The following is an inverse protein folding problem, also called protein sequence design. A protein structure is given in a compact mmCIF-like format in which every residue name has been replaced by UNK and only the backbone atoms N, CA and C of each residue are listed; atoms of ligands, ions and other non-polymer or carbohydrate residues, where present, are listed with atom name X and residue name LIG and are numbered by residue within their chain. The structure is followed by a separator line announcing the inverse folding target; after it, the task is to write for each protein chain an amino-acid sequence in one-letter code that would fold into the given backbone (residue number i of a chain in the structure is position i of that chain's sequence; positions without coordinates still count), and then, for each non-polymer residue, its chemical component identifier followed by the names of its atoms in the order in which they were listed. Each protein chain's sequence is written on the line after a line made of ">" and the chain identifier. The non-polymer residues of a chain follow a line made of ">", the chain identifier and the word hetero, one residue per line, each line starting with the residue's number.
data_IF_001073437795
#
_entry.id   IF_001073437795
#
_cell.length_a   1.000
_cell.length_b   1.000
_cell.length_c   1.000
_cell.angle_alpha   90.00
_cell.angle_beta   90.00
_cell.angle_gamma   90.00
#
_symmetry.space_group_name_H-M   'P 1'
#
loop_
_entity.id
_entity.type
_entity.pdbx_description
1 polymer ?
#
# COMPACT_ATOMS: atom_id res chain seq x y z
N UNK A 1 7.27 -25.40 10.48
CA UNK A 1 6.66 -25.53 11.61
C UNK A 1 5.33 -25.00 11.70
N UNK A 2 4.18 -24.92 12.30
CA UNK A 2 2.76 -24.95 12.75
C UNK A 2 3.04 -24.20 13.64
N UNK A 3 2.53 -22.79 14.07
CA UNK A 3 2.16 -22.20 14.93
C UNK A 3 0.61 -21.62 15.25
N UNK A 4 0.14 -21.42 16.02
CA UNK A 4 -0.89 -20.26 16.65
C UNK A 4 -0.55 -19.13 17.15
N UNK A 5 -0.78 -17.91 16.44
CA UNK A 5 -0.03 -16.39 16.66
C UNK A 5 1.59 -16.95 16.26
N UNK A 6 2.36 -16.87 17.78
CA UNK A 6 2.05 -16.60 19.21
C UNK A 6 2.03 -15.26 19.33
N UNK A 7 1.00 -14.79 20.06
CA UNK A 7 0.46 -13.84 21.14
C UNK A 7 1.27 -13.09 21.62
N UNK A 8 2.20 -11.90 21.48
CA UNK A 8 3.09 -11.26 22.47
C UNK A 8 2.54 -10.30 23.78
N UNK A 9 1.22 -10.62 24.00
CA UNK A 9 1.13 -10.00 25.04
C UNK A 9 -0.37 -10.35 25.13
N UNK A 10 -0.92 -10.64 26.67
CA UNK A 10 -2.32 -10.82 26.92
C UNK A 10 -2.81 -9.93 27.65
N UNK A 11 -2.61 -8.46 27.44
CA UNK A 11 -3.75 -7.63 27.92
C UNK A 11 -4.76 -7.00 27.36
N UNK A 12 -4.94 -7.18 25.97
CA UNK A 12 -5.81 -6.88 25.02
C UNK A 12 -7.01 -7.56 23.86
N UNK A 13 -7.19 -8.74 24.91
CA UNK A 13 -8.37 -9.25 24.35
C UNK A 13 -9.40 -8.35 24.01
N UNK A 14 -9.82 -9.08 22.30
CA UNK A 14 -10.62 -8.21 21.68
C UNK A 14 -9.81 -7.70 20.31
N UNK A 15 -8.59 -7.66 20.93
CA UNK A 15 -7.48 -7.37 19.97
C UNK A 15 -6.78 -8.42 19.34
N UNK A 16 -6.75 -9.87 19.72
CA UNK A 16 -5.20 -10.81 19.84
C UNK A 16 -5.10 -11.27 18.31
N UNK A 17 -5.62 -10.99 17.55
CA UNK A 17 -5.48 -10.74 15.98
C UNK A 17 -4.58 -9.81 15.59
N UNK A 18 -4.51 -8.89 16.82
CA UNK A 18 -2.99 -7.94 16.71
C UNK A 18 -1.77 -8.62 16.89
N UNK A 19 -2.18 -8.78 18.18
CA UNK A 19 -0.78 -9.06 19.61
C UNK A 19 -0.22 -10.33 18.76
N UNK A 20 -1.45 -11.00 18.16
CA UNK A 20 -0.31 -12.94 17.91
C UNK A 20 0.08 -12.19 16.37
N UNK A 21 -0.69 -11.22 15.57
CA UNK A 21 0.03 -10.99 14.30
C UNK A 21 1.21 -10.73 14.43
N UNK A 22 1.91 -9.70 15.29
CA UNK A 22 3.01 -9.50 15.90
C UNK A 22 4.09 -10.84 15.97
N UNK A 23 4.00 -11.41 16.75
CA UNK A 23 4.87 -12.75 16.92
C UNK A 23 4.65 -13.61 15.57
N UNK A 24 3.57 -13.56 14.90
CA UNK A 24 3.22 -14.65 13.90
C UNK A 24 3.74 -14.27 12.53
N UNK A 25 4.06 -12.48 12.40
CA UNK A 25 5.34 -12.36 11.11
C UNK A 25 6.17 -12.31 11.84
N UNK A 26 6.93 -12.14 13.20
CA UNK A 26 8.11 -12.79 13.56
C UNK A 26 8.78 -14.46 13.26
N UNK A 27 8.25 -14.72 13.99
CA UNK A 27 8.08 -16.79 14.01
C UNK A 27 7.99 -17.14 12.63
N UNK A 28 7.30 -16.26 11.77
CA UNK A 28 6.85 -16.62 10.09
C UNK A 28 8.42 -16.24 9.48
N UNK A 29 8.95 -15.14 9.30
CA UNK A 29 10.36 -14.70 9.28
C UNK A 29 11.25 -15.48 9.83
N UNK A 30 11.38 -15.75 10.96
CA UNK A 30 12.02 -17.26 11.44
C UNK A 30 12.00 -18.72 10.86
N UNK A 31 11.06 -18.68 10.10
CA UNK A 31 10.77 -20.00 9.06
C UNK A 31 9.47 -20.74 9.63
N UNK A 32 8.77 -20.08 10.31
CA UNK A 32 7.50 -21.46 10.37
C UNK A 32 6.89 -21.23 8.92
N UNK A 33 6.29 -22.33 8.85
CA UNK A 33 6.10 -22.49 7.15
C UNK A 33 3.89 -22.51 6.99
N UNK A 34 3.33 -22.49 8.45
CA UNK A 34 1.99 -22.33 8.57
C UNK A 34 1.93 -21.52 9.51
N UNK A 35 1.24 -20.39 9.93
CA UNK A 35 0.30 -19.64 10.82
C UNK A 35 -1.10 -19.47 10.84
N UNK A 36 -1.47 -20.26 12.04
CA UNK A 36 -2.90 -20.82 12.39
C UNK A 36 -3.38 -19.19 12.77
N UNK A 37 -4.71 -18.75 12.49
CA UNK A 37 -4.78 -17.47 12.73
C UNK A 37 -5.78 -17.16 13.97
N UNK A 38 -5.44 -15.90 14.34
CA UNK A 38 -6.21 -15.85 15.70
C UNK A 38 -7.79 -15.06 15.45
N UNK A 39 -8.94 -14.99 15.81
CA UNK A 39 -9.85 -14.11 15.67
C UNK A 39 -9.89 -12.71 16.63
N UNK A 40 -10.38 -11.43 16.64
CA UNK A 40 -10.36 -10.50 17.50
C UNK A 40 -11.22 -10.90 18.85
N UNK A 41 -12.18 -11.67 18.51
CA UNK A 41 -12.51 -12.37 19.74
C UNK A 41 -12.22 -13.65 20.18
N UNK A 42 -11.19 -14.07 19.89
CA UNK A 42 -10.09 -14.95 20.76
C UNK A 42 -10.12 -14.49 22.03
N UNK A 43 -10.47 -15.72 23.07
CA UNK A 43 -10.25 -15.20 25.04
C UNK A 43 -11.93 -14.91 25.04
N UNK A 44 -12.94 -14.35 23.90
CA UNK A 44 -14.49 -13.67 24.15
C UNK A 44 -15.41 -14.70 24.04
N UNK A 45 -15.01 -14.84 22.48
CA UNK A 45 -16.44 -15.69 22.28
C UNK A 45 -16.39 -16.17 20.97
N UNK A 46 -17.41 -16.71 20.09
CA UNK A 46 -17.54 -17.67 19.00
C UNK A 46 -17.30 -15.89 18.25
N UNK A 47 -16.14 -16.16 16.58
CA UNK A 47 -16.39 -14.90 16.04
C UNK A 47 -17.42 -15.26 15.08
N UNK A 48 -17.65 -13.85 14.68
CA UNK A 48 -19.02 -13.74 13.23
C UNK A 48 -18.18 -13.66 11.73
N UNK A 49 -19.01 -13.08 11.30
CA UNK A 49 -18.52 -13.26 9.65
C UNK A 49 -17.44 -12.16 9.46
N UNK A 50 -17.07 -10.93 10.03
CA UNK A 50 -16.73 -10.25 10.02
C UNK A 50 -15.28 -10.08 10.73
N UNK A 51 -15.13 -10.67 12.32
CA UNK A 51 -14.25 -11.49 13.13
C UNK A 51 -13.42 -12.23 12.10
N UNK A 52 -13.89 -13.07 11.21
CA UNK A 52 -13.34 -14.15 10.30
C UNK A 52 -12.39 -13.34 9.20
N UNK A 53 -13.24 -12.59 8.55
CA UNK A 53 -12.50 -11.97 7.66
C UNK A 53 -11.45 -10.77 8.12
N UNK A 54 -11.49 -10.04 9.14
CA UNK A 54 -10.53 -9.67 9.91
C UNK A 54 -8.99 -10.81 10.39
N UNK A 55 -9.29 -11.45 10.87
CA UNK A 55 -8.63 -12.75 11.47
C UNK A 55 -7.57 -13.05 9.96
N UNK A 56 -8.46 -13.55 9.19
CA UNK A 56 -8.06 -13.95 7.33
C UNK A 56 -7.08 -13.03 7.13
N UNK A 57 -7.28 -11.79 7.24
CA UNK A 57 -6.56 -10.49 6.63
C UNK A 57 -5.62 -10.07 7.05
N UNK A 58 -5.68 -10.23 8.43
CA UNK A 58 -4.69 -9.71 9.52
C UNK A 58 -3.29 -10.84 9.30
N UNK A 59 -4.24 -12.14 8.94
CA UNK A 59 -2.90 -13.23 9.03
C UNK A 59 -1.97 -13.29 7.35
N UNK A 60 -2.96 -13.18 6.49
CA UNK A 60 -2.22 -12.72 5.27
C UNK A 60 -1.47 -11.82 5.31
N UNK A 61 -1.66 -10.58 5.85
CA UNK A 61 -0.67 -9.54 6.30
C UNK A 61 0.78 -10.07 6.88
N UNK A 62 0.56 -10.64 8.08
CA UNK A 62 1.74 -11.27 8.65
C UNK A 62 1.96 -12.06 8.17
N UNK A 63 1.95 -13.04 7.47
CA UNK A 63 2.64 -14.42 6.23
C UNK A 63 3.27 -13.21 4.94
N UNK A 64 2.52 -12.35 4.40
CA UNK A 64 3.38 -11.56 3.37
C UNK A 64 4.84 -10.58 3.96
N UNK A 65 4.32 -10.25 5.10
CA UNK A 65 5.30 -9.72 5.73
C UNK A 65 6.59 -10.34 6.36
N UNK A 66 6.59 -11.56 7.13
CA UNK A 66 7.51 -12.54 6.77
C UNK A 66 8.28 -12.83 5.45
N UNK A 67 7.22 -12.88 4.27
CA UNK A 67 7.80 -13.30 3.18
C UNK A 67 8.73 -12.21 2.61
N UNK A 68 8.19 -11.18 2.38
CA UNK A 68 9.31 -9.82 2.47
C UNK A 68 10.54 -9.70 2.99
N UNK A 69 10.75 -10.36 5.04
CA UNK A 69 11.52 -10.25 5.17
C UNK A 69 12.63 -11.06 5.14
N UNK A 70 12.72 -12.05 4.68
CA UNK A 70 12.43 -13.54 4.37
C UNK A 70 13.37 -13.27 2.62
N UNK A 71 13.29 -12.25 2.14
CA UNK A 71 13.25 -11.80 0.64
C UNK A 71 12.67 -13.20 -0.36
N UNK A 72 11.33 -13.13 -0.16
CA UNK A 72 10.94 -14.38 -0.91
C UNK A 72 10.81 -13.93 -2.54
N UNK A 73 11.28 -14.58 -3.47
CA UNK A 73 11.08 -14.64 -4.51
C UNK A 73 9.96 -13.52 -5.05
N UNK A 74 9.94 -12.93 -5.33
CA UNK A 74 8.18 -12.29 -5.55
C UNK A 74 7.19 -11.74 -4.59
N UNK A 75 8.05 -11.52 -3.47
CA UNK A 75 6.87 -10.78 -2.24
C UNK A 75 7.24 -9.39 -2.83
N UNK A 76 7.99 -8.58 -3.19
CA UNK A 76 8.59 -7.14 -3.24
C UNK A 76 7.60 -7.39 -4.43
N UNK A 77 7.46 -7.93 -6.10
CA UNK A 77 6.45 -7.45 -6.48
C UNK A 77 4.98 -6.76 -6.37
N UNK A 78 4.44 -6.67 -5.60
CA UNK A 78 3.22 -6.93 -5.22
C UNK A 78 3.04 -5.25 -4.35
N UNK A 79 4.25 -5.20 -3.37
CA UNK A 79 4.38 -4.25 -3.01
C UNK A 79 4.68 -2.89 -3.25
N UNK A 80 5.79 -3.15 -4.50
CA UNK A 80 5.98 -2.54 -5.83
C UNK A 80 5.06 -2.01 -6.68
N UNK A 81 4.66 -2.71 -7.00
CA UNK A 81 3.14 -2.18 -7.98
C UNK A 81 2.08 -1.61 -7.44
N UNK A 82 1.98 -1.51 -5.81
CA UNK A 82 1.08 -1.00 -4.93
C UNK A 82 1.82 0.21 -4.59
N UNK A 83 2.73 0.73 -4.70
CA UNK A 83 3.08 1.64 -4.28
C UNK A 83 3.22 2.34 -5.53
N UNK A 84 3.67 1.90 -6.48
CA UNK A 84 3.46 2.62 -7.85
C UNK A 84 2.44 3.25 -8.34
N UNK A 85 0.88 2.44 -8.19
CA UNK A 85 -0.49 2.34 -8.46
C UNK A 85 -0.63 3.94 -6.96
N UNK A 86 0.27 3.70 -5.79
CA UNK A 86 -0.41 5.22 -5.26
C UNK A 86 -0.15 5.95 -5.52
N UNK A 87 1.47 6.23 -6.30
CA UNK A 87 2.07 7.72 -6.59
C UNK A 87 1.50 7.98 -7.78
N UNK A 88 1.16 7.01 -8.48
CA UNK A 88 0.60 7.48 -10.06
C UNK A 88 -0.93 7.77 -9.88
N UNK A 89 -1.70 7.65 -8.65
CA UNK A 89 -2.85 8.02 -8.02
C UNK A 89 -3.94 7.12 -8.91
N UNK A 90 -3.20 5.55 -9.59
CA UNK A 90 -4.34 5.06 -10.04
C UNK A 90 -5.10 4.05 -9.54
N UNK A 91 -6.05 4.59 -8.40
CA UNK A 91 -6.80 4.25 -7.60
C UNK A 91 -7.88 2.97 -7.81
N UNK A 92 -7.84 2.88 -8.57
CA UNK A 92 -8.69 1.28 -9.03
C UNK A 92 -7.52 0.00 -8.98
N UNK A 93 -6.59 0.07 -9.41
CA UNK A 93 -5.10 -0.31 -9.15
C UNK A 93 -4.66 -0.56 -7.89
N UNK A 94 -4.66 0.52 -7.41
CA UNK A 94 -4.58 0.50 -5.67
C UNK A 94 -5.29 -0.49 -5.12
N UNK A 95 -7.13 -0.77 -5.24
CA UNK A 95 -7.71 -1.33 -4.95
C UNK A 95 -7.41 -2.85 -5.25
N UNK A 96 -7.31 -3.19 -6.58
CA UNK A 96 -7.29 -4.40 -6.90
C UNK A 96 -6.23 -5.13 -6.51
N UNK A 97 -4.90 -4.23 -6.23
CA UNK A 97 -3.66 -4.95 -5.62
C UNK A 97 -4.33 -5.10 -3.91
N UNK A 98 -5.50 -4.39 -3.44
CA UNK A 98 -5.24 -4.73 -1.86
C UNK A 98 -5.62 -6.40 -1.39
N UNK A 99 -5.44 -6.43 -0.08
CA UNK A 99 -5.05 -7.97 0.30
C UNK A 99 -6.70 -7.87 0.86
N UNK A 100 -7.75 -6.97 0.82
CA UNK A 100 -8.75 -6.63 0.85
C UNK A 100 -9.58 -5.54 0.30
N UNK A 101 -9.75 -5.93 -1.29
CA UNK A 101 -9.58 -4.80 -2.15
C UNK A 101 -11.08 -3.91 -2.12
N UNK A 102 -12.59 -5.13 -1.57
CA UNK A 102 -13.66 -4.13 -1.15
C UNK A 102 -13.70 -3.51 0.10
N UNK A 103 -13.09 -3.51 1.39
CA UNK A 103 -12.76 -2.82 2.24
C UNK A 103 -12.10 -1.47 1.80
N UNK A 104 -10.69 -1.55 1.13
CA UNK A 104 -10.30 -0.74 0.36
C UNK A 104 -11.35 0.32 -0.43
N UNK A 105 -11.71 0.00 -1.31
CA UNK A 105 -13.02 0.79 -1.54
C UNK A 105 -13.83 1.70 -0.92
N UNK A 106 -14.30 0.89 0.13
CA UNK A 106 -15.71 1.14 0.78
C UNK A 106 -14.80 2.45 1.94
N UNK A 107 -13.43 2.22 2.03
CA UNK A 107 -12.95 3.46 2.72
C UNK A 107 -12.35 4.47 2.17
N UNK A 108 -12.25 4.47 1.29
CA UNK A 108 -12.37 5.32 0.10
C UNK A 108 -13.62 6.50 -0.11
N UNK A 109 -14.61 5.60 -0.37
CA UNK A 109 -15.53 6.09 -1.23
C UNK A 109 -16.47 6.50 0.41
N UNK A 110 -16.19 6.14 1.46
CA UNK A 110 -16.87 6.92 2.84
C UNK A 110 -16.50 8.36 2.61
N UNK A 111 -15.64 8.81 1.90
CA UNK A 111 -15.28 10.12 1.86
C UNK A 111 -15.40 10.73 0.13
N UNK A 112 -15.17 9.89 -0.47
CA UNK A 112 -14.90 10.10 -1.68
C UNK A 112 -15.47 9.85 -2.51
N UNK A 113 -16.76 9.74 -2.71
CA UNK A 113 -17.64 8.38 -3.61
C UNK A 113 -17.78 8.82 -5.01
N UNK A 114 -17.82 9.96 -5.43
CA UNK A 114 -18.06 9.97 -6.68
C UNK A 114 -16.69 9.54 -7.59
N UNK A 115 -17.07 9.10 -8.67
CA UNK A 115 -16.39 8.46 -9.59
C UNK A 115 -14.76 9.54 -9.99
N UNK A 116 -15.25 10.84 -10.14
CA UNK A 116 -14.17 11.60 -10.62
C UNK A 116 -13.33 11.66 -9.56
N UNK A 117 -13.56 11.08 -8.17
CA UNK A 117 -12.24 11.17 -7.37
C UNK A 117 -11.08 10.18 -7.56
N UNK A 118 -11.79 9.02 -8.42
CA UNK A 118 -10.85 7.82 -8.52
C UNK A 118 -9.54 7.94 -9.63
N UNK A 119 -9.84 9.41 -10.36
CA UNK A 119 -8.94 9.64 -11.28
C UNK A 119 -8.18 11.25 -10.34
N UNK A 120 -7.86 11.60 -8.95
CA UNK A 120 -7.94 12.32 -8.08
C UNK A 120 -6.58 12.22 -7.91
N UNK A 121 -5.67 13.48 -8.37
CA UNK A 121 -4.25 13.32 -7.37
C UNK A 121 -4.45 14.05 -6.02
N UNK A 122 -5.17 13.30 -5.51
CA UNK A 122 -4.84 13.75 -3.97
C UNK A 122 -6.09 12.72 -3.28
N UNK A 123 -5.90 12.26 -2.29
CA UNK A 123 -7.18 11.85 -1.28
C UNK A 123 -7.42 12.72 -0.23
N UNK A 124 -8.60 12.54 0.45
CA UNK A 124 -9.27 13.47 1.60
C UNK A 124 -8.69 13.57 2.83
N UNK A 125 -7.27 12.28 3.19
CA UNK A 125 -6.25 13.07 3.96
C UNK A 125 -5.53 14.27 4.15
N UNK A 126 -5.10 14.69 2.93
CA UNK A 126 -4.23 15.95 2.52
C UNK A 126 -5.15 16.81 1.53
N UNK A 127 -6.14 16.91 0.71
CA UNK A 127 -6.97 17.43 -0.37
C UNK A 127 -5.74 17.83 -1.31
N UNK A 128 -6.70 18.35 -2.23
CA UNK A 128 -5.91 18.76 -3.60
C UNK A 128 -4.48 19.77 -3.75
N UNK A 129 -4.36 20.62 -2.08
CA UNK A 129 -3.41 21.30 -2.12
C UNK A 129 -2.22 21.03 -1.29
N UNK A 130 -2.28 19.97 -1.10
CA UNK A 130 -1.18 19.85 0.07
C UNK A 130 -0.59 18.01 -0.12
N UNK A 131 -1.44 17.66 -0.73
CA UNK A 131 -0.61 16.05 -1.37
C UNK A 131 0.78 15.74 -1.21
N UNK A 132 1.25 15.10 -0.23
CA UNK A 132 3.36 15.16 -1.10
C UNK A 132 3.10 14.70 -2.66
N UNK A 133 2.56 13.24 -2.66
CA UNK A 133 2.94 12.55 -3.82
C UNK A 133 2.74 13.54 -5.35
N UNK A 134 1.47 14.53 -4.96
CA UNK A 134 1.17 15.61 -5.91
C UNK A 134 2.04 16.54 -6.32
N UNK A 135 2.47 16.69 -4.79
CA UNK A 135 3.75 18.39 -5.32
C UNK A 135 5.28 17.79 -5.71
N UNK A 136 5.26 16.18 -5.37
CA UNK A 136 6.67 15.64 -5.76
C UNK A 136 6.57 15.15 -7.08
N UNK A 137 5.10 15.59 -7.54
CA UNK A 137 5.17 14.61 -9.25
C UNK A 137 5.39 16.50 -9.69
N UNK A 138 5.18 17.33 -9.43
CA UNK A 138 4.82 18.65 -10.01
C UNK A 138 6.46 19.06 -9.75
N UNK A 139 7.38 19.04 -8.67
CA UNK A 139 8.55 19.40 -8.93
C UNK A 139 9.39 18.68 -9.81
N UNK A 140 8.87 17.03 -9.91
CA UNK A 140 10.01 16.55 -11.25
C UNK A 140 9.55 16.74 -12.17
N UNK A 141 8.00 17.32 -12.33
CA UNK A 141 8.26 17.75 -14.17
C UNK A 141 8.39 19.16 -14.36
N UNK A 142 8.26 20.14 -13.15
CA UNK A 142 9.05 21.01 -13.81
C UNK A 142 10.86 21.26 -13.99
N UNK A 143 11.25 20.17 -13.21
CA UNK A 143 12.95 20.23 -13.26
C UNK A 143 13.09 19.44 -14.72
N UNK A 144 12.00 18.41 -15.14
CA UNK A 144 12.67 17.91 -16.69
C UNK A 144 11.83 19.17 -17.84
N UNK A 145 11.44 20.11 -17.35
CA UNK A 145 11.13 21.08 -18.18
C UNK A 145 11.98 21.70 -18.30
N UNK A 146 12.51 22.44 -17.15
CA UNK A 146 13.84 23.17 -17.24
C UNK A 146 14.97 22.21 -18.12
N UNK A 147 15.02 20.94 -17.87
CA UNK A 147 16.47 20.31 -18.49
C UNK A 147 16.02 20.62 -20.09
N UNK A 148 14.84 20.12 -20.58
CA UNK A 148 14.60 20.07 -21.73
C UNK A 148 14.12 20.95 -22.75
N UNK A 149 14.26 22.47 -21.77
CA UNK A 149 14.36 24.35 -22.39
C UNK A 149 15.90 24.09 -22.48
N UNK A 150 16.75 23.58 -22.03
CA UNK A 150 17.98 23.93 -22.20
C UNK A 150 18.56 22.93 -23.50
N UNK A 151 18.26 22.24 -23.39
CA UNK A 151 18.68 20.98 -24.46
C UNK A 151 17.91 22.10 -25.79
N UNK A 152 17.21 22.14 -25.93
CA UNK A 152 16.15 23.09 -27.05
C UNK A 152 16.85 24.43 -27.95
N UNK A 153 17.54 25.01 -26.43
CA UNK A 153 18.09 26.62 -26.55
C UNK A 153 19.73 26.02 -27.50
N UNK A 154 20.16 24.67 -26.61
CA UNK A 154 21.68 24.30 -27.58
C UNK A 154 21.27 23.57 -28.45
N UNK A 155 20.46 23.23 -28.88
CA UNK A 155 19.88 22.96 -30.53
C UNK A 155 19.83 23.91 -31.37
N UNK A 156 19.10 25.04 -30.92
CA UNK A 156 18.20 25.92 -31.60
C UNK A 156 19.63 27.00 -31.63
N UNK A 157 20.70 27.25 -30.83
CA UNK A 157 22.25 28.15 -30.98
C UNK A 157 22.99 27.10 -31.75
N UNK A 158 23.19 25.61 -31.77
CA UNK A 158 23.74 24.67 -32.82
C UNK A 158 23.57 25.08 -34.40
N UNK A 159 22.09 24.91 -34.17
CA UNK A 159 21.66 25.12 -35.54
C UNK A 159 21.34 26.84 -36.27
N UNK A 160 22.29 27.44 -36.33
CA UNK A 160 22.18 28.71 -36.29
C UNK A 160 21.66 29.95 -35.77
N UNK A 161 20.61 29.62 -34.98
CA UNK A 161 19.85 30.20 -34.44
C UNK A 161 18.49 30.73 -35.21
N UNK A 162 17.91 30.10 -36.40
CA UNK A 162 17.02 30.42 -37.05
C UNK A 162 15.99 29.98 -36.93
N UNK A 163 14.52 30.61 -36.94
CA UNK A 163 13.52 30.05 -36.40
C UNK A 163 12.93 29.03 -37.53
N UNK A 164 13.27 29.74 -39.15
CA UNK A 164 12.74 28.74 -39.99
C UNK A 164 13.72 28.20 -40.60
N UNK A 165 13.88 27.11 -40.75
CA UNK A 165 15.08 26.17 -41.75
C UNK A 165 14.59 25.18 -43.28
#
# INVERSE_FOLDING_TARGET
>A
FYTLGPLVSDIAPGYDHITSAIGAAMIGWYGTAMLCYVTPKEHLGLPDKEDVREGIVTYKIAAHAADLAKGHPGAQVRDNAMSKARFEFRWHDQFALALDPERAVEFHDATLPKESAKVAHFCSMCGPKFCSMKISQEVRDFAAQQQGMEEKSKEFTEGGSEIYS
#
